data_IF_190784534764
#
_entry.id   IF_190784534764
#
_cell.length_a   1.000
_cell.length_b   1.000
_cell.length_c   1.000
_cell.angle_alpha   90.00
_cell.angle_beta   90.00
_cell.angle_gamma   90.00
#
_symmetry.space_group_name_H-M   'P 1'
#
loop_
_entity.id
_entity.type
_entity.pdbx_description
1 polymer ?
#
# COMPACT_ATOMS: atom_id res chain seq x y z
N UNK A 1 -19.05 -9.29 -18.85
CA UNK A 1 -18.20 -8.85 -17.96
C UNK A 1 -17.26 -9.26 -17.18
N UNK A 2 -16.14 -9.22 -17.37
CA UNK A 2 -14.85 -10.07 -17.11
C UNK A 2 -14.19 -9.86 -15.80
N UNK A 3 -14.96 -10.47 -14.62
CA UNK A 3 -14.25 -10.54 -13.23
C UNK A 3 -12.68 -10.24 -13.59
N UNK A 4 -12.03 -9.11 -13.20
CA UNK A 4 -10.94 -8.69 -13.43
C UNK A 4 -9.91 -9.41 -12.16
N UNK A 5 -8.76 -10.09 -12.42
CA UNK A 5 -8.57 -11.12 -11.23
C UNK A 5 -8.30 -10.38 -10.09
N UNK A 6 -8.88 -10.65 -8.87
CA UNK A 6 -8.63 -10.18 -7.68
C UNK A 6 -7.57 -10.32 -6.55
N UNK A 7 -6.11 -10.37 -7.73
CA UNK A 7 -5.14 -9.99 -7.61
C UNK A 7 -4.82 -8.36 -7.22
N UNK A 8 -4.41 -8.44 -5.93
CA UNK A 8 -3.73 -6.97 -5.70
C UNK A 8 -2.53 -7.18 -6.03
N UNK A 9 -1.57 -6.45 -7.17
CA UNK A 9 -0.09 -6.02 -7.25
C UNK A 9 0.36 -5.78 -6.21
N UNK A 10 1.37 -6.29 -5.69
CA UNK A 10 2.13 -6.58 -4.64
C UNK A 10 3.91 -6.74 -5.00
N UNK A 11 4.51 -5.92 -3.85
CA UNK A 11 6.16 -5.81 -4.72
C UNK A 11 7.07 -5.90 -3.00
N UNK A 12 8.56 -7.00 -3.51
CA UNK A 12 8.93 -6.37 -2.58
C UNK A 12 9.99 -5.48 -2.52
N UNK A 13 10.16 -5.47 -3.95
CA UNK A 13 11.40 -4.27 -4.51
C UNK A 13 11.06 -3.20 -5.00
N UNK A 14 10.73 -2.37 -3.45
CA UNK A 14 10.15 -1.11 -3.54
C UNK A 14 11.71 -0.39 -3.31
N UNK A 15 12.60 -0.47 -4.06
CA UNK A 15 14.29 0.55 -3.65
C UNK A 15 13.97 1.98 -3.43
N UNK A 16 14.59 2.28 -1.96
CA UNK A 16 14.29 4.05 -2.48
C UNK A 16 12.81 4.19 -2.07
N UNK A 17 11.72 3.66 -1.66
CA UNK A 17 10.62 4.05 -1.04
C UNK A 17 10.81 4.82 0.16
N UNK A 18 10.02 6.14 0.45
CA UNK A 18 10.50 6.87 1.47
C UNK A 18 8.94 6.05 2.07
N UNK A 19 8.84 5.30 3.43
CA UNK A 19 7.94 5.08 3.79
C UNK A 19 7.38 5.83 5.02
N UNK A 20 6.09 6.61 5.20
CA UNK A 20 5.47 6.96 6.23
C UNK A 20 4.60 6.06 7.14
N UNK A 21 5.03 5.74 8.17
CA UNK A 21 3.89 5.26 9.56
C UNK A 21 2.49 6.08 9.73
N UNK A 22 1.84 5.50 9.68
CA UNK A 22 -0.04 5.65 10.33
C UNK A 22 0.41 6.56 12.06
N UNK A 23 0.06 7.92 11.86
CA UNK A 23 -0.54 7.86 13.43
C UNK A 23 -1.37 7.50 14.29
N UNK A 24 -1.98 6.46 13.63
CA UNK A 24 -2.78 5.54 14.05
C UNK A 24 -2.38 4.48 14.79
N UNK A 25 -0.77 3.93 14.06
CA UNK A 25 -0.11 3.38 14.54
C UNK A 25 0.64 2.84 16.10
N UNK A 26 -0.50 2.93 16.78
CA UNK A 26 -0.21 3.36 18.42
C UNK A 26 -0.19 1.80 19.06
N UNK A 27 1.13 1.67 19.92
CA UNK A 27 0.58 0.07 20.22
C UNK A 27 0.92 -0.89 19.63
N UNK A 28 0.50 -1.97 19.50
CA UNK A 28 0.98 -3.36 19.39
C UNK A 28 0.15 -3.11 17.93
N UNK A 29 -1.25 -2.92 17.80
CA UNK A 29 -2.49 -3.05 17.53
C UNK A 29 -2.24 -2.23 16.03
N UNK A 30 -2.61 -2.25 14.68
CA UNK A 30 -2.97 -2.00 13.54
C UNK A 30 -2.01 -1.12 12.69
N UNK A 31 -0.32 -1.68 12.48
CA UNK A 31 0.95 -1.32 12.06
C UNK A 31 0.57 -1.12 10.77
N UNK A 32 0.39 -0.01 10.10
CA UNK A 32 0.72 0.05 8.59
C UNK A 32 1.91 1.51 8.35
N UNK A 33 2.50 0.60 7.13
CA UNK A 33 3.21 2.38 6.68
C UNK A 33 2.75 2.58 5.05
N UNK A 34 2.83 3.08 4.37
CA UNK A 34 2.84 4.13 3.04
C UNK A 34 4.23 5.04 2.74
N UNK A 35 3.87 4.32 1.00
CA UNK A 35 4.82 5.40 0.45
C UNK A 35 4.33 5.27 -0.97
N UNK A 36 5.16 6.41 -1.90
CA UNK A 36 5.09 6.86 -3.20
C UNK A 36 6.16 6.55 -3.53
N UNK A 37 6.32 4.88 -4.33
CA UNK A 37 7.42 5.17 -5.20
C UNK A 37 7.88 5.87 -6.33
N UNK A 38 9.01 6.35 -6.47
CA UNK A 38 9.84 7.30 -6.99
C UNK A 38 10.84 7.09 -8.01
N UNK A 39 10.64 6.04 -8.45
CA UNK A 39 11.90 5.20 -9.40
C UNK A 39 11.00 3.44 -9.93
N UNK A 40 11.27 3.09 -10.82
CA UNK A 40 11.03 1.70 -10.95
C UNK A 40 9.69 1.63 -11.54
N UNK A 41 9.26 0.52 -11.89
CA UNK A 41 7.77 -0.03 -12.35
C UNK A 41 6.56 0.56 -11.82
N UNK A 42 6.77 0.79 -10.52
CA UNK A 42 6.01 0.86 -9.68
C UNK A 42 5.83 2.88 -9.47
N UNK A 43 6.20 3.64 -10.26
CA UNK A 43 5.84 4.91 -10.24
C UNK A 43 4.77 5.24 -10.40
N UNK A 44 3.78 6.16 -9.34
CA UNK A 44 2.56 6.50 -9.75
C UNK A 44 2.05 6.00 -8.55
N UNK A 45 2.17 4.77 -8.30
CA UNK A 45 1.36 3.78 -7.37
C UNK A 45 1.31 4.54 -5.95
N UNK A 46 0.71 3.85 -5.32
CA UNK A 46 0.71 4.03 -3.74
C UNK A 46 1.04 2.78 -2.97
N UNK A 47 2.13 2.69 -2.15
CA UNK A 47 2.19 1.15 -1.90
C UNK A 47 1.94 1.47 -0.39
N UNK A 48 1.48 -0.01 0.13
CA UNK A 48 1.32 -0.10 1.61
C UNK A 48 1.84 -1.17 2.43
N UNK A 49 1.99 -1.69 3.40
CA UNK A 49 2.74 -2.89 3.60
C UNK A 49 2.09 -2.55 5.63
N UNK A 50 2.89 -3.64 6.01
CA UNK A 50 2.59 -4.18 7.73
C UNK A 50 3.70 -3.71 8.04
N UNK A 51 3.64 -2.48 8.69
CA UNK A 51 5.06 -1.96 10.03
C UNK A 51 5.55 -3.42 10.35
N UNK A 52 4.57 -4.13 11.00
CA UNK A 52 5.36 -5.55 11.58
C UNK A 52 6.30 -6.31 11.16
N UNK A 53 5.93 -6.40 9.71
CA UNK A 53 6.98 -7.36 8.66
C UNK A 53 7.47 -6.39 7.29
N UNK A 54 8.40 -5.26 7.75
CA UNK A 54 9.05 -4.01 6.75
C UNK A 54 9.44 -5.33 5.17
N UNK A 55 10.05 -6.41 5.32
CA UNK A 55 10.43 -6.99 4.57
C UNK A 55 9.74 -7.96 3.36
N UNK A 56 8.45 -7.93 4.23
CA UNK A 56 7.28 -8.52 3.66
C UNK A 56 6.67 -7.66 2.52
N UNK A 57 5.54 -8.28 1.46
CA UNK A 57 5.49 -7.40 0.16
C UNK A 57 4.51 -6.62 0.49
N UNK A 58 4.61 -5.08 -0.33
CA UNK A 58 3.92 -4.22 -0.43
C UNK A 58 2.96 -4.27 -1.26
N UNK A 59 1.28 -3.69 -0.59
CA UNK A 59 0.19 -4.02 -1.95
C UNK A 59 0.46 -2.58 -2.50
N UNK A 60 0.15 -2.41 -4.04
CA UNK A 60 0.54 -1.17 -4.87
C UNK A 60 -1.28 -1.22 -4.90
N UNK A 61 -1.57 0.37 -5.09
CA UNK A 61 -2.78 0.67 -5.54
C UNK A 61 -2.46 1.72 -6.59
N UNK A 62 -3.36 1.62 -7.49
CA UNK A 62 -3.69 3.13 -7.81
C UNK A 62 -4.18 3.89 -7.52
N UNK A 63 -4.13 5.29 -7.65
CA UNK A 63 -5.13 6.66 -6.57
C UNK A 63 -6.35 6.32 -6.74
N UNK A 64 -7.05 5.94 -8.21
CA UNK A 64 -8.06 5.60 -8.31
C UNK A 64 -8.85 4.34 -7.60
N UNK A 65 -8.23 3.36 -7.31
CA UNK A 65 -8.38 2.23 -6.57
C UNK A 65 -8.39 2.44 -4.61
N UNK A 66 -6.91 3.11 -4.68
CA UNK A 66 -6.65 3.62 -2.99
C UNK A 66 -7.73 4.37 -2.88
N UNK A 67 -8.46 5.67 -3.56
CA UNK A 67 -9.73 6.06 -3.24
C UNK A 67 -10.85 5.74 -2.82
N UNK A 68 -11.24 4.68 -3.75
CA UNK A 68 -12.21 3.59 -4.19
C UNK A 68 -12.37 3.18 -2.47
N UNK A 69 -11.28 2.36 -2.04
CA UNK A 69 -10.88 1.73 -1.23
C UNK A 69 -11.26 2.68 0.17
N UNK A 70 -10.72 3.52 0.24
CA UNK A 70 -11.26 4.59 1.72
C UNK A 70 -12.35 4.68 1.57
N UNK A 71 -13.00 5.58 0.43
CA UNK A 71 -14.06 5.92 0.64
C UNK A 71 -15.31 4.58 1.07
N UNK A 72 -15.02 3.18 0.93
CA UNK A 72 -16.28 2.35 1.27
C UNK A 72 -15.76 1.66 2.38
N UNK A 73 -14.42 2.24 3.49
CA UNK A 73 -14.53 2.29 5.08
C UNK A 73 -15.01 3.73 5.67
N UNK A 74 -15.48 4.42 4.88
CA UNK A 74 -16.59 5.28 6.16
C UNK A 74 -17.58 5.36 6.52
N UNK A 75 -18.25 4.43 5.63
CA UNK A 75 -19.68 4.11 5.66
C UNK A 75 -20.16 3.30 6.72
#
# INVERSE_FOLDING_TARGET
MTALPRNVTSSTDLLGARWLRSSYSTGANNCVETARPHSGPWIGLLAVRDSKDPAGPALLFSPESWAGFTAALQS
#
